data_IF_516068830627
#
_entry.id   IF_516068830627
#
_cell.length_a   1.000
_cell.length_b   1.000
_cell.length_c   1.000
_cell.angle_alpha   90.00
_cell.angle_beta   90.00
_cell.angle_gamma   90.00
#
_symmetry.space_group_name_H-M   'P 1'
#
loop_
_entity.id
_entity.type
_entity.pdbx_description
1 polymer ?
#
# COMPACT_ATOMS: atom_id res chain seq x y z
N UNK A 1 -58.00 -23.70 -43.69
CA UNK A 1 -57.42 -22.62 -43.63
C UNK A 1 -57.16 -22.17 -41.56
N UNK A 2 -55.48 -22.28 -41.80
CA UNK A 2 -55.45 -21.77 -40.57
C UNK A 2 -55.08 -20.27 -40.67
N UNK A 3 -55.86 -19.74 -39.83
CA UNK A 3 -55.52 -18.18 -39.42
C UNK A 3 -54.25 -18.29 -39.28
N UNK A 4 -53.08 -17.63 -39.69
CA UNK A 4 -51.95 -16.97 -39.20
C UNK A 4 -52.20 -15.58 -38.61
N UNK A 5 -52.36 -15.81 -36.87
CA UNK A 5 -52.54 -15.08 -36.09
C UNK A 5 -51.42 -13.83 -36.00
N UNK A 6 -51.16 -12.95 -36.46
CA UNK A 6 -49.98 -11.83 -36.62
C UNK A 6 -50.36 -11.75 -35.50
N UNK A 7 -49.15 -10.76 -34.78
CA UNK A 7 -49.40 -10.83 -33.57
C UNK A 7 -49.70 -9.28 -33.86
N UNK A 8 -50.24 -8.82 -32.89
CA UNK A 8 -50.59 -7.12 -33.35
C UNK A 8 -49.59 -6.31 -33.00
N UNK A 9 -49.43 -4.94 -33.86
CA UNK A 9 -49.15 -4.03 -33.79
C UNK A 9 -48.21 -3.29 -32.77
N UNK A 10 -49.15 -3.25 -31.77
CA UNK A 10 -49.19 -3.38 -30.08
C UNK A 10 -48.42 -3.87 -29.44
N UNK A 11 -48.46 -5.44 -29.53
CA UNK A 11 -47.56 -6.43 -29.30
C UNK A 11 -46.13 -6.16 -29.71
N UNK A 12 -45.93 -6.02 -31.01
CA UNK A 12 -44.15 -5.86 -31.45
C UNK A 12 -43.71 -4.83 -30.99
N UNK A 13 -44.46 -3.82 -30.39
CA UNK A 13 -44.06 -2.08 -30.16
C UNK A 13 -43.50 -2.41 -28.98
N UNK A 14 -44.92 -2.78 -27.88
CA UNK A 14 -44.54 -3.50 -26.64
C UNK A 14 -43.33 -4.53 -26.39
N UNK A 15 -42.78 -5.47 -27.28
CA UNK A 15 -42.09 -6.36 -27.49
C UNK A 15 -40.84 -5.99 -27.76
N UNK A 16 -40.67 -4.69 -28.32
CA UNK A 16 -39.79 -3.90 -28.95
C UNK A 16 -38.81 -3.38 -27.72
N UNK A 17 -39.86 -2.70 -26.92
CA UNK A 17 -39.69 -1.75 -26.21
C UNK A 17 -39.25 -2.44 -24.59
N UNK A 18 -39.57 -3.97 -24.91
CA UNK A 18 -39.43 -4.42 -23.82
C UNK A 18 -37.31 -5.12 -23.69
N UNK A 19 -37.34 -5.23 -25.12
CA UNK A 19 -35.91 -5.28 -25.81
C UNK A 19 -34.85 -4.33 -25.76
N UNK A 20 -35.39 -3.21 -26.29
CA UNK A 20 -34.69 -1.80 -25.97
C UNK A 20 -34.33 -1.80 -24.37
N UNK A 21 -35.80 -2.08 -23.19
CA UNK A 21 -34.89 -1.81 -21.88
C UNK A 21 -33.85 -3.08 -21.28
N UNK A 22 -33.96 -3.96 -21.86
CA UNK A 22 -32.77 -5.04 -21.51
C UNK A 22 -31.49 -5.07 -21.99
N UNK A 23 -31.83 -4.18 -23.40
CA UNK A 23 -30.29 -3.88 -24.10
C UNK A 23 -29.71 -2.67 -23.00
N UNK A 24 -30.53 -1.67 -22.92
CA UNK A 24 -30.35 -0.59 -22.14
C UNK A 24 -29.33 -1.13 -21.09
N UNK A 25 -29.97 -1.94 -19.91
CA UNK A 25 -29.39 -2.57 -18.73
C UNK A 25 -28.17 -3.22 -19.09
N UNK A 26 -27.98 -4.07 -19.92
CA UNK A 26 -26.71 -4.85 -20.50
C UNK A 26 -25.50 -3.26 -20.18
N UNK A 27 -25.95 -2.20 -21.67
CA UNK A 27 -25.05 -1.75 -21.87
C UNK A 27 -24.33 -0.92 -20.49
N UNK A 28 -25.36 -0.61 -19.64
CA UNK A 28 -24.91 0.00 -18.24
C UNK A 28 -24.61 -0.79 -17.49
N UNK A 29 -24.81 -2.46 -17.14
CA UNK A 29 -23.52 -3.27 -16.79
C UNK A 29 -22.35 -3.10 -17.38
N UNK A 30 -22.26 -3.20 -18.72
CA UNK A 30 -20.59 -3.22 -19.09
C UNK A 30 -19.57 -1.84 -18.79
N UNK A 31 -21.09 -0.91 -19.02
CA UNK A 31 -20.00 0.48 -18.60
C UNK A 31 -19.47 0.61 -17.20
N UNK A 32 -20.38 -0.24 -16.23
CA UNK A 32 -19.76 -0.26 -14.72
C UNK A 32 -18.62 -1.33 -14.58
N UNK A 33 -18.80 -2.41 -15.25
CA UNK A 33 -17.49 -3.52 -15.17
C UNK A 33 -16.32 -2.56 -15.74
N UNK A 34 -16.42 -1.80 -16.92
CA UNK A 34 -15.08 -1.02 -17.74
C UNK A 34 -14.64 -0.04 -17.15
N UNK A 35 -15.91 0.89 -16.57
CA UNK A 35 -15.20 1.82 -15.05
C UNK A 35 -14.47 1.48 -14.04
N UNK A 36 -15.13 0.00 -13.32
CA UNK A 36 -13.99 -0.28 -12.54
C UNK A 36 -12.72 -0.93 -12.60
N UNK A 37 -12.27 -1.26 -13.93
CA UNK A 37 -11.18 -1.98 -14.90
C UNK A 37 -10.69 -0.28 -15.01
N UNK A 38 -10.86 0.36 -15.20
CA UNK A 38 -10.30 1.69 -15.62
C UNK A 38 -10.02 2.24 -14.27
N UNK A 39 -10.88 2.56 -13.29
CA UNK A 39 -10.51 2.41 -11.78
C UNK A 39 -9.27 1.67 -10.94
N UNK A 40 -9.15 0.60 -11.66
CA UNK A 40 -8.77 -0.27 -11.13
C UNK A 40 -7.05 -0.12 -11.53
N UNK A 41 -6.90 0.19 -12.36
CA UNK A 41 -6.01 0.61 -13.31
C UNK A 41 -5.43 1.87 -12.87
N UNK A 42 -5.72 2.68 -12.31
CA UNK A 42 -5.22 4.13 -11.75
C UNK A 42 -4.93 4.00 -10.63
N UNK A 43 -5.88 3.20 -9.61
CA UNK A 43 -5.42 3.18 -8.18
C UNK A 43 -4.39 2.46 -7.91
N UNK A 44 -4.38 1.05 -8.51
CA UNK A 44 -3.18 -0.16 -7.99
C UNK A 44 -2.25 -0.11 -9.09
N UNK A 45 -2.26 0.77 -9.72
CA UNK A 45 -1.27 0.98 -11.22
C UNK A 45 -1.00 -1.03 -11.65
N UNK A 46 -1.80 -1.77 -11.65
CA UNK A 46 -1.93 -2.95 -12.27
C UNK A 46 -2.07 -2.89 -13.63
N UNK A 47 -1.25 -3.55 -13.94
CA UNK A 47 -1.37 -4.18 -15.87
C UNK A 47 -2.51 -4.38 -15.90
N UNK A 48 -3.04 -4.21 -17.21
CA UNK A 48 -4.40 -3.75 -17.76
C UNK A 48 -4.92 -5.99 -17.98
N UNK A 49 -4.32 -6.72 -17.39
CA UNK A 49 -4.27 -7.77 -17.48
C UNK A 49 -5.46 -8.57 -15.76
N UNK A 50 -5.39 -7.95 -15.80
CA UNK A 50 -5.99 -8.66 -13.85
C UNK A 50 -7.13 -8.38 -13.77
N UNK A 51 -7.86 -9.85 -13.76
CA UNK A 51 -9.43 -10.52 -13.39
C UNK A 51 -9.88 -9.86 -12.03
N UNK A 52 -10.82 -8.86 -11.99
CA UNK A 52 -11.62 -8.56 -10.71
C UNK A 52 -11.53 -9.59 -9.78
N UNK A 53 -11.62 -10.96 -9.58
CA UNK A 53 -11.45 -11.97 -9.14
C UNK A 53 -9.93 -11.83 -8.29
N UNK A 54 -9.09 -11.23 -8.65
CA UNK A 54 -7.59 -12.15 -8.16
C UNK A 54 -7.38 -10.45 -7.14
N UNK A 55 -8.07 -9.15 -7.40
CA UNK A 55 -8.75 -8.08 -6.81
C UNK A 55 -8.46 -8.61 -4.70
N UNK A 56 -7.68 -7.82 -3.56
CA UNK A 56 -8.18 -8.12 -2.54
C UNK A 56 -9.17 -7.42 -2.32
N UNK A 57 -9.95 -7.93 -1.26
CA UNK A 57 -10.97 -7.21 -0.50
C UNK A 57 -10.89 -5.63 -0.33
N UNK A 58 -9.57 -5.43 -0.07
CA UNK A 58 -8.97 -3.95 0.33
C UNK A 58 -8.78 -2.93 -0.95
N UNK A 59 -8.37 -3.80 -1.99
CA UNK A 59 -8.28 -3.07 -3.11
C UNK A 59 -9.71 -2.99 -3.85
N UNK A 60 -10.23 -3.98 -3.76
CA UNK A 60 -11.84 -3.41 -4.40
C UNK A 60 -12.97 -2.79 -3.46
N UNK A 61 -12.76 -2.83 -2.24
CA UNK A 61 -12.89 -1.34 -1.38
C UNK A 61 -12.48 0.07 -1.84
N UNK A 62 -11.35 0.16 -2.40
CA UNK A 62 -10.23 1.50 -2.32
C UNK A 62 -11.44 1.98 -4.27
N UNK A 63 -11.76 0.72 -5.16
CA UNK A 63 -12.52 1.00 -6.23
C UNK A 63 -14.09 1.33 -5.70
N UNK A 64 -14.80 1.00 -5.33
CA UNK A 64 -15.86 0.68 -4.81
C UNK A 64 -16.14 2.16 -4.26
N UNK A 65 -15.42 2.59 -3.68
CA UNK A 65 -15.42 3.93 -2.81
C UNK A 65 -15.21 5.09 -3.76
N UNK A 66 -14.07 5.02 -4.67
CA UNK A 66 -14.41 6.13 -5.59
C UNK A 66 -15.19 6.02 -6.74
N UNK A 67 -16.30 4.70 -7.11
CA UNK A 67 -17.22 4.67 -7.72
C UNK A 67 -18.45 5.02 -7.47
N UNK A 68 -18.32 5.21 -6.44
CA UNK A 68 -19.68 4.98 -4.91
C UNK A 68 -20.36 6.34 -5.93
N UNK A 69 -20.33 7.68 -6.33
CA UNK A 69 -20.38 8.80 -6.22
C UNK A 69 -21.45 8.58 -7.50
N UNK A 70 -21.04 7.56 -8.87
CA UNK A 70 -21.25 7.48 -9.86
C UNK A 70 -22.48 6.26 -10.16
N UNK A 71 -22.08 5.58 -8.96
CA UNK A 71 -23.22 4.07 -9.09
C UNK A 71 -23.46 3.82 -8.21
N UNK A 72 -24.84 2.84 -7.83
CA UNK A 72 -25.21 2.42 -6.68
C UNK A 72 -24.37 1.54 -5.73
N UNK A 73 -23.89 1.70 -4.48
CA UNK A 73 -22.93 0.52 -4.04
C UNK A 73 -23.54 -0.56 -3.86
N UNK A 74 -24.65 -1.07 -4.26
CA UNK A 74 -25.01 -2.42 -3.76
C UNK A 74 -24.91 -2.97 -5.55
N UNK A 75 -24.94 -2.26 -6.33
CA UNK A 75 -24.53 -3.01 -7.41
C UNK A 75 -23.39 -3.22 -7.65
N UNK A 76 -22.25 -1.88 -7.36
CA UNK A 76 -21.12 -2.23 -7.43
C UNK A 76 -20.16 -3.32 -6.77
N UNK A 77 -20.97 -3.64 -5.20
CA UNK A 77 -20.68 -4.48 -4.49
C UNK A 77 -20.69 -6.31 -4.99
N UNK A 78 -21.97 -5.96 -5.83
CA UNK A 78 -22.66 -7.42 -6.86
C UNK A 78 -21.50 -7.58 -7.75
N UNK A 79 -20.70 -6.71 -8.11
CA UNK A 79 -19.78 -6.72 -9.38
C UNK A 79 -18.34 -7.33 -9.11
N UNK A 80 -18.00 -6.91 -7.94
CA UNK A 80 -16.84 -6.67 -7.41
C UNK A 80 -16.92 -8.47 -6.30
N UNK A 81 -18.16 -9.01 -6.67
CA UNK A 81 -17.73 -9.88 -5.62
C UNK A 81 -17.47 -9.70 -4.14
N UNK A 82 -17.72 -8.32 -3.37
CA UNK A 82 -17.10 -7.99 -2.05
C UNK A 82 -18.66 -7.67 -1.47
N UNK A 83 -18.77 -8.08 -0.07
CA UNK A 83 -19.94 -8.28 0.52
C UNK A 83 -20.14 -7.47 1.57
N UNK A 84 -21.55 -6.52 1.75
CA UNK A 84 -20.81 -5.38 2.39
C UNK A 84 -20.51 -5.21 3.96
N UNK A 85 -20.69 -6.19 4.47
CA UNK A 85 -19.85 -6.12 6.01
C UNK A 85 -18.47 -6.06 5.71
N UNK A 86 -17.70 -6.82 4.48
CA UNK A 86 -16.22 -6.31 3.85
C UNK A 86 -16.39 -5.28 3.38
N UNK A 87 -16.52 -4.49 2.78
CA UNK A 87 -16.68 -3.30 2.41
C UNK A 87 -16.91 -2.37 3.41
N UNK A 88 -17.61 -2.28 4.36
CA UNK A 88 -17.73 -1.56 5.62
C UNK A 88 -16.48 -1.41 6.57
N UNK A 89 -15.83 -3.18 6.89
CA UNK A 89 -15.12 -2.50 7.72
C UNK A 89 -13.51 -2.59 7.00
N UNK A 90 -13.55 -2.52 5.63
CA UNK A 90 -12.11 -1.91 4.66
C UNK A 90 -11.66 -0.89 4.73
N UNK A 91 -13.30 -0.17 4.41
CA UNK A 91 -13.55 1.31 4.45
C UNK A 91 -13.42 1.85 5.81
N UNK A 92 -13.66 1.62 6.99
CA UNK A 92 -13.49 2.67 8.17
C UNK A 92 -11.62 2.02 8.46
N UNK A 93 -11.01 0.75 8.35
CA UNK A 93 -9.47 0.19 7.81
C UNK A 93 -8.79 1.04 7.20
N UNK A 94 -9.24 1.86 6.21
CA UNK A 94 -8.54 2.93 5.27
C UNK A 94 -8.74 4.32 5.28
N UNK A 95 -9.57 4.38 6.60
CA UNK A 95 -9.88 5.86 6.91
C UNK A 95 -9.24 5.94 8.28
N UNK A 96 -9.38 4.80 8.81
CA UNK A 96 -8.37 4.70 9.96
C UNK A 96 -7.17 5.16 10.06
N UNK A 97 -6.22 6.11 9.80
CA UNK A 97 -4.92 6.30 9.37
C UNK A 97 -3.82 5.81 10.18
N UNK A 98 -2.62 6.06 10.03
CA UNK A 98 -1.75 5.00 10.74
C UNK A 98 -1.99 5.65 12.23
N UNK A 99 -2.28 4.50 12.57
CA UNK A 99 -2.35 3.75 14.19
C UNK A 99 -0.89 4.71 14.83
N UNK A 100 0.09 4.59 14.02
CA UNK A 100 1.33 5.28 15.19
C UNK A 100 1.63 6.64 14.75
N UNK A 101 0.98 7.41 13.80
CA UNK A 101 1.25 8.74 13.29
C UNK A 101 2.13 9.22 14.52
N UNK A 102 1.47 9.89 15.44
CA UNK A 102 1.66 10.56 16.85
C UNK A 102 2.84 9.99 17.55
N UNK A 103 3.13 8.78 17.37
CA UNK A 103 4.15 7.92 18.37
C UNK A 103 5.85 8.04 17.14
N UNK A 104 5.40 7.81 15.64
CA UNK A 104 6.40 8.40 14.54
C UNK A 104 7.08 9.42 15.26
N UNK A 105 6.19 10.77 14.78
CA UNK A 105 6.26 11.96 15.00
C UNK A 105 7.56 12.33 16.70
N UNK A 106 7.24 11.74 17.32
CA UNK A 106 7.61 11.81 19.05
C UNK A 106 9.41 10.78 19.26
N UNK A 107 8.91 9.68 18.34
CA UNK A 107 10.32 9.05 18.44
C UNK A 107 11.06 9.55 17.69
N UNK A 108 11.05 9.94 16.59
CA UNK A 108 11.75 10.85 15.62
C UNK A 108 12.09 12.63 16.34
N UNK A 109 11.45 13.01 17.35
CA UNK A 109 12.03 14.22 17.42
C UNK A 109 12.68 13.85 18.36
N UNK A 110 12.65 12.15 19.81
CA UNK A 110 13.25 11.76 20.99
C UNK A 110 14.53 11.44 20.11
N UNK A 111 14.61 10.72 18.73
CA UNK A 111 16.03 10.25 18.01
C UNK A 111 16.99 11.43 17.66
N UNK A 112 16.53 12.77 17.30
CA UNK A 112 17.18 13.66 16.69
C UNK A 112 18.11 15.01 17.68
N UNK A 113 16.67 14.94 18.97
CA UNK A 113 17.37 15.67 19.77
C UNK A 113 18.36 14.85 20.72
N UNK A 114 18.63 13.70 20.60
CA UNK A 114 19.74 12.66 21.42
C UNK A 114 20.70 12.58 20.32
N UNK A 115 21.00 13.40 19.65
CA UNK A 115 22.33 13.61 18.25
C UNK A 115 22.30 11.57 17.75
N UNK A 116 20.77 11.32 17.53
CA UNK A 116 20.70 10.09 16.66
C UNK A 116 21.36 8.87 17.35
N UNK A 117 21.86 8.86 18.46
CA UNK A 117 22.62 7.99 19.38
C UNK A 117 21.77 6.89 20.10
N UNK A 118 20.59 7.10 20.05
CA UNK A 118 19.34 6.52 20.58
C UNK A 118 19.39 4.68 19.92
N UNK A 119 19.72 4.22 20.34
CA UNK A 119 18.97 2.86 19.73
C UNK A 119 17.28 2.87 20.67
N UNK A 120 16.51 1.30 19.90
CA UNK A 120 15.40 1.63 20.54
C UNK A 120 15.04 0.96 21.98
N UNK A 121 16.01 0.39 22.54
CA UNK A 121 15.73 0.45 23.96
C UNK A 121 16.21 1.73 24.93
N UNK A 122 16.52 2.82 24.52
CA UNK A 122 17.16 4.14 25.40
C UNK A 122 15.52 4.58 24.63
N UNK A 123 15.13 4.69 23.05
CA UNK A 123 14.04 5.44 22.80
C UNK A 123 12.67 4.85 23.53
N UNK A 124 12.60 3.53 24.07
CA UNK A 124 11.33 2.94 24.36
C UNK A 124 11.57 2.91 26.14
N UNK A 125 12.40 3.34 26.76
CA UNK A 125 12.64 4.03 27.73
C UNK A 125 11.82 5.79 28.31
N UNK A 126 12.43 6.41 26.85
CA UNK A 126 12.16 7.69 27.18
C UNK A 126 10.57 8.06 26.67
N UNK A 127 9.93 7.19 25.86
CA UNK A 127 8.96 7.15 25.17
C UNK A 127 8.10 6.86 26.34
N UNK A 128 8.26 5.68 27.24
CA UNK A 128 7.76 5.55 28.48
C UNK A 128 7.62 6.43 29.33
N UNK A 129 8.46 6.97 29.51
CA UNK A 129 8.88 8.81 30.96
C UNK A 129 7.57 9.31 30.38
N UNK A 130 7.71 9.82 28.87
CA UNK A 130 6.60 10.50 28.13
C UNK A 130 5.20 10.22 27.99
N UNK A 131 5.08 9.42 28.95
CA UNK A 131 3.82 8.52 28.84
C UNK A 131 3.46 7.47 28.01
N UNK A 132 3.53 7.37 26.61
CA UNK A 132 4.16 6.30 25.71
C UNK A 132 4.26 4.96 26.22
N UNK A 133 2.97 4.13 26.42
CA UNK A 133 2.47 2.73 26.96
C UNK A 133 2.40 1.55 25.09
N UNK A 134 4.05 1.49 24.57
CA UNK A 134 4.19 0.59 23.49
C UNK A 134 4.99 -0.29 23.76
N UNK A 135 5.27 -1.30 23.55
CA UNK A 135 6.03 -2.44 23.54
C UNK A 135 7.33 -1.91 22.77
N UNK A 136 7.95 -2.55 23.23
CA UNK A 136 9.67 -2.46 22.74
C UNK A 136 9.35 -2.97 21.46
N UNK A 137 8.96 -3.78 20.80
CA UNK A 137 9.06 -4.45 19.76
C UNK A 137 8.44 -3.77 18.41
N UNK A 138 7.16 -3.25 18.95
CA UNK A 138 6.80 -2.07 18.10
C UNK A 138 7.82 -0.85 17.86
N UNK A 139 8.20 -0.04 18.98
CA UNK A 139 9.08 0.84 18.78
C UNK A 139 10.61 0.01 17.73
N UNK A 140 10.94 -1.17 18.04
CA UNK A 140 12.21 -1.14 17.13
C UNK A 140 11.36 -1.57 15.73
N UNK A 141 10.79 -1.89 15.42
CA UNK A 141 9.80 -1.93 14.23
C UNK A 141 9.74 -0.49 13.31
N UNK A 142 8.80 0.40 14.13
CA UNK A 142 8.77 1.83 14.03
C UNK A 142 10.52 2.14 13.43
N UNK A 143 11.07 2.53 14.11
CA UNK A 143 12.69 2.86 13.81
C UNK A 143 12.93 2.25 12.60
N UNK A 144 13.12 0.98 12.31
CA UNK A 144 13.01 0.38 11.07
C UNK A 144 12.23 1.31 10.01
N UNK A 145 11.04 0.83 9.80
CA UNK A 145 9.78 1.80 9.04
C UNK A 145 10.55 3.17 8.92
N UNK A 146 10.68 4.17 10.05
CA UNK A 146 11.03 5.51 9.50
C UNK A 146 12.57 5.62 9.73
N UNK A 147 13.26 4.39 9.55
CA UNK A 147 14.68 4.63 8.60
C UNK A 147 16.04 5.78 9.93
N UNK A 148 15.22 5.28 11.44
CA UNK A 148 15.71 5.61 12.46
C UNK A 148 17.53 5.11 12.30
N UNK A 149 18.74 5.16 12.02
CA UNK A 149 19.70 4.36 12.03
C UNK A 149 20.13 5.13 12.96
N UNK A 150 20.95 4.46 14.05
CA UNK A 150 21.40 4.77 15.37
C UNK A 150 23.21 5.15 14.83
N UNK A 151 23.73 6.14 14.80
CA UNK A 151 25.05 6.47 14.35
C UNK A 151 25.71 5.71 15.15
N UNK A 152 26.62 4.89 14.59
CA UNK A 152 27.41 3.72 14.97
C UNK A 152 29.19 4.11 14.06
N UNK A 153 30.05 4.82 15.29
CA UNK A 153 31.65 5.18 15.06
C UNK A 153 32.08 3.77 14.93
N UNK A 154 32.05 3.19 13.43
CA UNK A 154 33.04 2.25 13.30
C UNK A 154 33.95 1.72 13.97
N UNK A 155 34.21 0.54 14.75
CA UNK A 155 35.46 0.64 16.32
C UNK A 155 36.65 0.52 14.82
N UNK A 156 37.91 0.88 15.39
CA UNK A 156 39.21 0.46 14.62
C UNK A 156 39.62 -0.33 14.78
N UNK A 157 40.40 -1.75 14.86
CA UNK A 157 41.25 -2.85 15.22
C UNK A 157 42.29 -1.92 16.32
N UNK A 158 42.62 -2.33 17.09
CA UNK A 158 44.36 -1.39 17.68
C UNK A 158 44.82 -1.86 16.79
N UNK A 159 46.06 -0.38 16.54
CA UNK A 159 47.19 -0.76 16.07
C UNK A 159 48.11 -0.11 17.17
N UNK A 160 48.82 -0.34 17.74
CA UNK A 160 49.97 0.25 18.50
C UNK A 160 51.02 0.77 17.44
N UNK A 161 50.84 0.31 16.03
CA UNK A 161 51.75 0.89 15.47
C UNK A 161 51.34 2.50 14.92
N UNK A 162 52.24 3.23 15.39
CA UNK A 162 51.57 5.06 14.72
C UNK A 162 52.64 5.37 14.04
N UNK A 163 52.66 5.05 12.73
CA UNK A 163 53.27 4.86 11.73
C UNK A 163 55.14 4.72 11.87
N UNK A 164 55.79 5.03 10.55
CA UNK A 164 57.12 5.09 10.26
C UNK A 164 57.22 6.78 10.92
N UNK A 165 58.33 7.13 12.16
CA UNK A 165 58.14 8.12 12.00
C UNK A 165 59.38 9.09 10.91
N UNK A 166 59.88 8.76 10.26
CA UNK A 166 60.60 8.90 9.10
C UNK A 166 60.54 8.53 7.82
N UNK A 167 61.24 8.78 6.93
CA UNK A 167 61.12 7.80 4.94
C UNK A 167 61.76 6.40 5.47
N UNK A 168 61.41 5.59 4.80
CA UNK A 168 61.90 4.19 4.63
C UNK A 168 63.27 4.73 4.03
N UNK A 169 64.57 3.94 4.75
CA UNK A 169 65.68 3.96 3.29
C UNK A 169 65.47 3.37 2.17
N UNK A 170 66.49 3.87 1.22
CA UNK A 170 66.58 3.15 -0.24
C UNK A 170 66.48 1.83 -0.31
N UNK A 171 65.98 1.42 -1.02
CA UNK A 171 65.92 -0.22 -1.56
C UNK A 171 67.51 -0.14 -2.25
N UNK A 172 68.49 0.01 -1.85
CA UNK A 172 69.95 -0.49 -2.87
C UNK A 172 70.19 -1.57 -3.36
N UNK A 173 69.37 -2.86 -3.39
CA UNK A 173 70.01 -4.27 -4.18
C UNK A 173 68.66 -4.61 -4.40
N UNK A 174 67.43 -3.47 -4.72
CA UNK A 174 66.07 -3.80 -5.07
C UNK A 174 65.92 -5.46 -5.51
N UNK A 175 65.53 -5.66 -4.51
CA UNK A 175 65.18 -7.41 -4.30
C UNK A 175 63.53 -7.02 -4.25
N UNK A 176 62.59 -7.78 -5.17
CA UNK A 176 61.53 -8.10 -5.57
C UNK A 176 60.99 -9.22 -4.50
N UNK A 177 60.06 -8.39 -3.31
CA UNK A 177 59.67 -9.85 -2.32
C UNK A 177 58.12 -9.70 -2.44
N UNK A 178 57.37 -9.32 -3.78
CA UNK A 178 55.98 -9.52 -4.65
C UNK A 178 56.52 -11.50 -4.10
N UNK A 179 55.29 -12.35 -4.19
CA UNK A 179 55.34 -13.46 -3.68
C UNK A 179 53.76 -13.52 -4.61
#
# INVERSE_FOLDING_TARGET
MRKHNEPSLEAERDALREEVARLNQEIRRRQMELDILKKAEEIIKKDPGISISHLNNREKTKIADALRQTYPLTELLHVLGLTRSSYFYHRAALKAGDKYATIRTMLTDIFNSNYQCYGYRRLHAMLRHEGGRLSEKVVRRLMVEEQLVVSRNRRRRYSSYCGEIGPAPDNLIARDFKA
#
